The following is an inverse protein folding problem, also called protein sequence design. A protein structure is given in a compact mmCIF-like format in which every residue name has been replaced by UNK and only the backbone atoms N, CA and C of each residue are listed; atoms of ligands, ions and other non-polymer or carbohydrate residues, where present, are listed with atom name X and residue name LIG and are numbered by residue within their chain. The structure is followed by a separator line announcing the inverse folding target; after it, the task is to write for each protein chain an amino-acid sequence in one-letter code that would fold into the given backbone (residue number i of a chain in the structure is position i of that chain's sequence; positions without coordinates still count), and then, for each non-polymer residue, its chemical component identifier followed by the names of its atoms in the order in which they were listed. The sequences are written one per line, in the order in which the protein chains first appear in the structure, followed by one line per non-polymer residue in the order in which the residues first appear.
data_IF_471946876970
#
_entry.id   IF_471946876970
#
_cell.length_a   1.000
_cell.length_b   1.000
_cell.length_c   1.000
_cell.angle_alpha   90.00
_cell.angle_beta   90.00
_cell.angle_gamma   90.00
#
_symmetry.space_group_name_H-M   'P 1'
#
loop_
_entity.id
_entity.type
_entity.pdbx_description
1 polymer ?
#
# COMPACT_ATOMS: atom_id res chain seq x y z
N UNK A 1 9.23 27.08 -10.95
CA UNK A 1 9.72 26.24 -11.58
C UNK A 1 10.55 25.13 -10.98
N UNK A 2 11.60 25.65 -9.84
CA UNK A 2 12.55 25.15 -8.60
C UNK A 2 11.75 23.84 -7.80
N UNK A 3 10.40 24.07 -7.42
CA UNK A 3 9.93 23.70 -6.53
C UNK A 3 9.51 22.36 -7.50
N UNK A 4 8.75 22.28 -8.21
CA UNK A 4 8.74 21.17 -8.99
C UNK A 4 9.84 20.58 -9.00
N UNK A 5 11.18 20.78 -9.27
CA UNK A 5 12.45 20.20 -9.13
C UNK A 5 12.62 19.59 -7.84
N UNK A 6 12.45 20.23 -6.42
CA UNK A 6 12.89 20.08 -5.71
C UNK A 6 11.87 18.79 -4.88
N UNK A 7 10.67 18.86 -5.36
CA UNK A 7 9.81 18.01 -5.21
C UNK A 7 10.22 16.52 -5.61
N UNK A 8 10.24 16.76 -6.74
CA UNK A 8 10.59 15.87 -7.61
C UNK A 8 11.97 14.89 -7.18
N UNK A 9 13.14 15.51 -7.30
CA UNK A 9 14.68 15.02 -6.25
C UNK A 9 14.12 14.19 -4.89
N UNK A 10 13.10 15.23 -4.52
CA UNK A 10 12.92 14.61 -2.96
C UNK A 10 12.39 13.09 -3.00
N UNK A 11 10.98 12.80 -3.82
CA UNK A 11 10.56 12.03 -4.28
C UNK A 11 11.48 10.59 -4.50
N UNK A 12 12.37 11.25 -5.73
CA UNK A 12 12.83 9.72 -6.28
C UNK A 12 14.14 9.47 -5.38
N UNK A 13 15.02 10.35 -4.21
CA UNK A 13 15.63 10.10 -2.98
C UNK A 13 15.19 9.60 -2.13
N UNK A 14 13.82 9.56 -2.07
CA UNK A 14 12.99 8.51 -1.03
C UNK A 14 11.95 7.80 -1.62
N UNK A 15 12.44 6.60 -2.38
CA UNK A 15 11.42 6.27 -3.20
C UNK A 15 10.70 5.49 -2.67
N UNK A 16 11.21 4.58 -1.42
CA UNK A 16 10.56 3.95 -0.27
C UNK A 16 9.32 4.23 0.46
N UNK A 17 9.22 5.38 0.29
CA UNK A 17 7.93 6.19 0.94
C UNK A 17 6.52 6.46 0.09
N UNK A 18 7.04 6.08 -1.64
CA UNK A 18 6.19 6.33 -2.64
C UNK A 18 6.28 5.09 -2.85
N UNK A 19 6.01 4.01 -2.70
CA UNK A 19 5.87 2.63 -3.10
C UNK A 19 4.29 2.43 -3.26
N UNK A 20 3.50 3.23 -2.59
CA UNK A 20 2.34 2.82 -2.77
C UNK A 20 1.66 3.51 -4.43
N UNK A 21 2.34 4.68 -4.61
CA UNK A 21 1.87 5.43 -6.05
C UNK A 21 3.14 5.19 -7.04
N UNK A 22 3.59 4.27 -7.25
CA UNK A 22 4.33 4.49 -9.03
C UNK A 22 4.33 5.52 -9.61
N UNK A 23 3.00 6.08 -10.23
CA UNK A 23 2.63 6.87 -11.27
C UNK A 23 3.47 8.36 -10.54
N UNK A 24 3.55 8.48 -9.23
CA UNK A 24 4.15 9.65 -8.65
C UNK A 24 5.31 9.20 -8.69
N UNK A 25 6.20 8.47 -8.69
CA UNK A 25 7.42 8.27 -8.84
C UNK A 25 8.02 8.90 -10.38
N UNK A 26 7.16 7.17 -11.10
CA UNK A 26 7.57 7.80 -12.80
C UNK A 26 7.52 9.29 -12.98
N UNK A 27 6.28 9.93 -12.99
CA UNK A 27 6.35 11.47 -13.17
C UNK A 27 7.46 12.38 -12.75
N UNK A 28 7.99 11.96 -11.17
CA UNK A 28 8.87 12.81 -10.43
C UNK A 28 10.42 12.18 -11.45
N UNK A 29 10.33 10.65 -11.64
CA UNK A 29 11.94 10.39 -12.20
C UNK A 29 11.54 11.59 -13.97
N UNK A 30 10.76 11.22 -14.55
CA UNK A 30 10.45 11.80 -15.91
C UNK A 30 10.46 13.34 -15.92
N UNK A 31 10.08 14.42 -14.52
CA UNK A 31 10.80 15.39 -14.26
C UNK A 31 12.34 15.86 -14.34
N UNK A 32 12.91 15.11 -13.69
CA UNK A 32 14.28 14.63 -13.33
C UNK A 32 15.11 14.44 -14.69
N UNK A 33 14.52 13.39 -15.90
CA UNK A 33 15.09 13.42 -16.60
C UNK A 33 14.93 14.38 -17.73
N UNK A 34 13.75 14.79 -17.67
CA UNK A 34 13.33 16.13 -18.82
C UNK A 34 14.56 17.73 -18.30
N UNK A 35 14.59 17.37 -17.30
CA UNK A 35 15.69 18.81 -16.71
C UNK A 35 16.89 18.75 -17.58
N UNK A 36 17.60 17.47 -17.59
CA UNK A 36 18.67 16.82 -18.23
C UNK A 36 18.81 16.80 -19.64
N UNK A 37 17.68 17.21 -20.63
CA UNK A 37 17.39 16.93 -21.51
C UNK A 37 17.24 15.80 -22.59
N UNK A 38 16.79 15.14 -21.16
CA UNK A 38 16.60 13.27 -21.57
C UNK A 38 14.91 12.69 -21.38
N UNK A 39 14.54 12.50 -22.86
CA UNK A 39 13.45 11.91 -22.90
C UNK A 39 13.07 10.76 -21.75
N UNK A 40 11.68 10.53 -21.33
CA UNK A 40 11.37 9.62 -20.55
C UNK A 40 9.92 9.37 -20.87
N UNK A 41 9.35 7.83 -21.10
CA UNK A 41 8.37 7.61 -21.40
C UNK A 41 8.05 6.52 -20.21
N UNK A 42 6.99 6.34 -19.83
CA UNK A 42 6.38 6.12 -18.35
C UNK A 42 5.92 5.05 -18.92
N UNK A 43 5.33 5.18 -19.96
CA UNK A 43 4.69 3.44 -20.56
C UNK A 43 5.94 2.40 -21.34
N UNK A 44 7.12 2.85 -20.80
CA UNK A 44 8.06 1.84 -21.07
C UNK A 44 8.43 1.10 -19.46
N UNK A 45 7.96 1.15 -18.40
CA UNK A 45 7.66 0.59 -17.15
C UNK A 45 7.02 -0.40 -17.14
N UNK A 46 7.36 -1.55 -17.75
CA UNK A 46 6.68 -3.11 -17.37
C UNK A 46 6.56 -3.01 -16.23
N UNK A 47 5.25 -3.71 -15.85
CA UNK A 47 5.19 -4.55 -14.59
C UNK A 47 6.12 -5.74 -14.12
N UNK A 48 7.08 -5.68 -14.84
CA UNK A 48 8.13 -6.86 -14.60
C UNK A 48 9.42 -6.00 -13.63
N UNK A 49 9.83 -4.66 -13.72
CA UNK A 49 10.38 -4.21 -12.82
C UNK A 49 9.88 -3.40 -11.64
N UNK A 50 8.39 -3.98 -11.89
CA UNK A 50 7.82 -3.41 -9.99
C UNK A 50 8.36 -4.56 -9.04
N UNK A 51 9.10 -4.22 -8.51
CA UNK A 51 8.81 -5.21 -6.92
C UNK A 51 8.16 -5.39 -6.40
N UNK A 52 6.85 -6.49 -6.51
CA UNK A 52 5.29 -6.34 -5.45
C UNK A 52 6.00 -5.91 -3.95
N UNK A 53 4.91 -5.13 -3.64
CA UNK A 53 5.13 -4.76 -1.77
C UNK A 53 4.98 -5.62 -1.48
N UNK A 54 5.97 -6.10 -0.43
CA UNK A 54 5.92 -7.26 0.54
C UNK A 54 4.48 -6.97 0.90
N UNK A 55 3.83 -8.19 0.82
CA UNK A 55 2.34 -8.41 1.45
C UNK A 55 2.61 -7.91 3.06
N UNK A 56 1.55 -7.35 2.94
CA UNK A 56 1.30 -6.41 4.69
C UNK A 56 1.55 -7.68 5.62
N UNK A 57 2.28 -7.10 7.10
CA UNK A 57 2.12 -8.02 8.11
C UNK A 57 0.89 -8.48 7.66
N UNK A 58 0.67 -9.89 8.54
CA UNK A 58 -0.29 -10.64 8.62
C UNK A 58 -0.89 -10.16 10.40
N UNK A 59 -2.18 -9.99 10.17
CA UNK A 59 -2.84 -9.53 11.52
C UNK A 59 -2.46 -10.48 12.58
N UNK A 60 -2.28 -9.60 13.64
CA UNK A 60 -1.54 -11.01 14.74
C UNK A 60 -2.69 -11.66 15.19
N UNK A 61 -2.56 -13.03 15.61
CA UNK A 61 -3.43 -13.98 15.39
C UNK A 61 -4.65 -14.11 16.52
N UNK A 62 -4.31 -13.29 17.60
CA UNK A 62 -5.26 -12.85 18.76
C UNK A 62 -6.23 -11.63 18.53
N UNK A 63 -5.93 -10.79 17.28
CA UNK A 63 -6.83 -9.66 17.16
C UNK A 63 -7.64 -10.61 15.81
N UNK A 64 -7.53 -11.32 15.00
CA UNK A 64 -7.96 -12.31 13.91
C UNK A 64 -9.11 -12.75 14.32
N UNK A 65 -8.72 -13.38 15.40
CA UNK A 65 -9.54 -14.83 16.22
C UNK A 65 -11.09 -13.86 16.91
N UNK A 66 -10.69 -12.82 17.72
CA UNK A 66 -11.50 -11.99 18.20
C UNK A 66 -12.83 -11.45 17.14
N UNK A 67 -11.80 -11.13 16.01
CA UNK A 67 -12.91 -10.39 14.48
C UNK A 67 -13.87 -11.18 14.09
N UNK A 68 -13.30 -12.67 14.10
CA UNK A 68 -13.98 -13.95 13.51
C UNK A 68 -14.98 -14.19 14.44
N UNK A 69 -14.55 -14.27 15.58
CA UNK A 69 -15.78 -14.57 16.81
C UNK A 69 -16.84 -13.93 16.58
N UNK A 70 -16.48 -12.74 16.44
CA UNK A 70 -17.65 -11.27 16.52
C UNK A 70 -18.12 -11.58 15.05
N UNK A 71 -17.71 -12.07 14.32
CA UNK A 71 -18.30 -12.43 12.96
C UNK A 71 -19.45 -13.05 12.47
N UNK A 72 -18.78 -14.04 13.27
CA UNK A 72 -19.50 -15.52 13.51
C UNK A 72 -20.52 -15.56 15.01
N UNK A 73 -20.47 -14.70 15.84
CA UNK A 73 -21.80 -14.31 16.68
C UNK A 73 -22.97 -13.69 16.43
N UNK A 74 -22.36 -12.64 15.07
CA UNK A 74 -23.29 -11.72 14.70
C UNK A 74 -24.29 -12.77 13.50
N UNK A 75 -23.60 -13.41 12.46
CA UNK A 75 -24.23 -14.45 11.81
C UNK A 75 -25.44 -14.72 12.80
N UNK A 76 -24.47 -15.62 14.07
CA UNK A 76 -25.85 -16.87 14.73
C UNK A 76 -26.68 -16.01 15.36
N UNK A 77 -26.54 -14.27 15.37
CA UNK A 77 -27.91 -13.83 15.92
C UNK A 77 -29.03 -13.40 14.90
N UNK A 78 -28.24 -13.51 13.82
CA UNK A 78 -28.98 -13.18 12.70
C UNK A 78 -30.04 -14.41 12.63
N UNK A 79 -29.42 -15.84 12.63
CA UNK A 79 -30.03 -16.89 12.62
C UNK A 79 -30.94 -17.18 13.68
N UNK A 80 -31.02 -16.27 15.05
CA UNK A 80 -31.68 -16.45 16.08
C UNK A 80 -30.78 -17.16 17.24
N UNK A 81 -29.57 -17.62 17.18
CA UNK A 81 -28.99 -18.23 18.11
C UNK A 81 -28.53 -17.65 18.89
N UNK A 82 -27.89 -17.70 19.89
CA UNK A 82 -27.39 -16.99 20.87
C UNK A 82 -25.97 -17.74 21.79
N UNK A 83 -25.40 -17.46 21.19
CA UNK A 83 -23.82 -17.93 21.46
C UNK A 83 -22.99 -17.21 22.73
N UNK A 84 -22.57 -17.60 23.56
CA UNK A 84 -21.85 -16.77 24.49
C UNK A 84 -20.55 -16.58 24.29
N UNK A 85 -19.78 -15.69 24.81
CA UNK A 85 -18.40 -15.37 25.02
C UNK A 85 -17.95 -15.75 26.08
N UNK A 86 -16.88 -17.18 25.54
CA UNK A 86 -15.80 -17.22 26.63
C UNK A 86 -14.45 -16.91 26.23
N UNK A 87 -13.89 -15.96 27.03
CA UNK A 87 -12.97 -15.70 27.29
C UNK A 87 -11.95 -16.77 27.59
N UNK A 88 -11.00 -17.25 26.56
CA UNK A 88 -10.26 -18.70 27.38
C UNK A 88 -9.12 -17.61 28.20
N UNK A 89 -8.94 -18.06 29.33
CA UNK A 89 -7.86 -17.49 30.26
C UNK A 89 -6.35 -17.85 29.66
#
# INVERSE_FOLDING_TARGET
MNDIFNTARHIVGTPQDHLHDTHLFSAAWATMKAARGQGFDPQRLHPQHLIGHPAPDPEPLDRTLIRVGETVRSYAAKQGYRIQRRHAA
#
